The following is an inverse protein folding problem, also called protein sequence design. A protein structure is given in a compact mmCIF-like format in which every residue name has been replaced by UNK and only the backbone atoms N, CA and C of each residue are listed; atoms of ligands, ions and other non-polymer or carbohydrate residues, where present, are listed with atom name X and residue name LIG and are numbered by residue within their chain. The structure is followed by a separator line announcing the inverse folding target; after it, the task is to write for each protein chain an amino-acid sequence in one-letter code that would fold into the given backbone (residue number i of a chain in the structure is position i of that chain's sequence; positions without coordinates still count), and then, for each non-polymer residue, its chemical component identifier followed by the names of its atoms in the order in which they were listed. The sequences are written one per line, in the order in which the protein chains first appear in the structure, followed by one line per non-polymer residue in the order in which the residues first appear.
data_IF_928250062481
#
_entry.id   IF_928250062481
#
_cell.length_a   1.000
_cell.length_b   1.000
_cell.length_c   1.000
_cell.angle_alpha   90.00
_cell.angle_beta   90.00
_cell.angle_gamma   90.00
#
_symmetry.space_group_name_H-M   'P 1'
#
loop_
_entity.id
_entity.type
_entity.pdbx_description
1 polymer ?
#
# COMPACT_ATOMS: atom_id res chain seq x y z
N UNK A 1 78.25 -9.83 2.81
CA UNK A 1 77.35 -10.15 3.77
C UNK A 1 75.82 -9.48 4.21
N UNK A 2 75.30 -8.74 3.06
CA UNK A 2 74.35 -8.07 3.37
C UNK A 2 72.85 -8.69 2.66
N UNK A 3 73.19 -9.14 1.90
CA UNK A 3 72.25 -10.83 1.08
C UNK A 3 70.97 -11.58 1.58
N UNK A 4 72.08 -11.87 2.35
CA UNK A 4 71.74 -13.44 3.06
C UNK A 4 70.53 -12.95 4.05
N UNK A 5 71.20 -12.06 4.93
CA UNK A 5 70.25 -11.14 5.99
C UNK A 5 68.79 -10.41 5.75
N UNK A 6 68.57 -10.34 4.46
CA UNK A 6 67.47 -9.74 3.93
C UNK A 6 66.70 -10.74 3.53
N UNK A 7 66.88 -11.71 2.72
CA UNK A 7 66.39 -13.23 2.73
C UNK A 7 65.72 -13.76 3.96
N UNK A 8 66.90 -13.66 5.08
CA UNK A 8 66.25 -14.23 6.42
C UNK A 8 64.97 -13.55 7.15
N UNK A 9 64.75 -12.50 6.70
CA UNK A 9 63.73 -11.75 7.30
C UNK A 9 62.48 -11.25 6.41
N UNK A 10 62.59 -11.74 5.30
CA UNK A 10 61.48 -12.03 4.36
C UNK A 10 60.65 -12.87 4.64
N UNK A 11 60.85 -14.18 5.20
CA UNK A 11 59.98 -15.10 5.58
C UNK A 11 58.93 -14.60 7.05
N UNK A 12 59.62 -13.93 7.66
CA UNK A 12 59.12 -13.26 8.87
C UNK A 12 58.32 -12.19 8.73
N UNK A 13 58.83 -11.94 7.57
CA UNK A 13 57.83 -10.40 7.48
C UNK A 13 56.29 -10.90 6.74
N UNK A 14 56.34 -11.73 5.80
CA UNK A 14 55.39 -12.40 4.84
C UNK A 14 54.84 -13.11 5.85
N UNK A 15 55.18 -14.31 6.42
CA UNK A 15 54.70 -14.93 7.07
C UNK A 15 53.92 -14.23 8.54
N UNK A 16 54.12 -13.03 9.04
CA UNK A 16 53.56 -12.69 9.87
C UNK A 16 52.36 -11.44 9.71
N UNK A 17 52.24 -11.40 8.33
CA UNK A 17 51.16 -10.35 7.91
C UNK A 17 49.89 -11.48 6.94
N UNK A 18 50.15 -12.63 6.93
CA UNK A 18 49.35 -13.43 6.42
C UNK A 18 48.34 -14.08 7.30
N UNK A 19 48.41 -14.08 8.60
CA UNK A 19 47.02 -14.40 9.33
C UNK A 19 46.20 -13.39 9.26
N UNK A 20 46.10 -11.93 8.88
CA UNK A 20 44.90 -10.94 8.48
C UNK A 20 44.47 -10.49 7.62
N UNK A 21 44.85 -11.45 6.08
CA UNK A 21 44.05 -10.89 5.02
C UNK A 21 42.77 -12.09 4.93
N UNK A 22 42.30 -12.79 5.81
CA UNK A 22 41.47 -13.97 5.49
C UNK A 22 40.43 -13.94 6.65
N UNK A 23 40.01 -13.53 7.54
CA UNK A 23 38.65 -13.20 8.21
C UNK A 23 37.68 -12.25 7.07
N UNK A 24 37.56 -12.85 6.22
CA UNK A 24 36.43 -12.81 5.44
C UNK A 24 34.86 -13.44 6.26
N UNK A 25 34.50 -12.93 7.38
CA UNK A 25 33.24 -13.54 7.57
C UNK A 25 32.42 -13.88 6.03
N UNK A 26 32.69 -15.19 6.16
CA UNK A 26 31.64 -15.62 4.90
C UNK A 26 30.65 -15.67 5.59
N UNK A 27 29.51 -15.14 4.72
CA UNK A 27 28.17 -15.59 5.59
C UNK A 27 27.97 -16.76 5.24
N UNK A 28 28.18 -17.88 5.57
CA UNK A 28 27.48 -19.47 5.11
C UNK A 28 26.02 -19.74 5.74
N UNK A 29 25.76 -20.91 4.82
CA UNK A 29 24.26 -21.29 4.92
C UNK A 29 23.86 -21.18 6.65
N UNK A 30 25.01 -21.90 7.15
CA UNK A 30 25.16 -21.96 8.74
C UNK A 30 24.59 -21.04 9.73
N UNK A 31 24.90 -19.46 8.76
CA UNK A 31 24.47 -18.40 9.16
C UNK A 31 23.09 -18.41 9.55
N UNK A 32 22.31 -18.64 8.54
CA UNK A 32 20.88 -18.89 8.11
C UNK A 32 20.38 -19.46 8.72
N UNK A 33 19.98 -19.21 10.21
CA UNK A 33 19.32 -19.89 11.17
C UNK A 33 17.98 -19.96 10.56
N UNK A 34 17.32 -21.14 9.50
CA UNK A 34 15.87 -20.98 8.74
C UNK A 34 15.00 -21.07 10.21
N UNK A 35 14.87 -21.97 11.07
CA UNK A 35 13.71 -21.23 12.09
C UNK A 35 13.89 -19.92 12.24
N UNK A 36 14.60 -19.04 12.98
CA UNK A 36 14.78 -17.91 12.83
C UNK A 36 14.28 -16.74 11.98
N UNK A 37 14.88 -17.38 10.17
CA UNK A 37 14.53 -16.86 9.30
C UNK A 37 12.92 -16.65 8.75
N UNK A 38 12.15 -17.53 9.34
CA UNK A 38 10.83 -18.38 9.21
C UNK A 38 9.98 -17.64 10.40
N UNK A 39 10.47 -17.57 11.70
CA UNK A 39 10.23 -16.35 12.29
C UNK A 39 9.94 -15.07 12.28
N UNK A 40 10.91 -14.66 11.47
CA UNK A 40 11.36 -13.08 11.09
C UNK A 40 9.73 -13.58 9.92
N UNK A 41 10.07 -14.08 8.79
CA UNK A 41 9.01 -13.74 7.76
C UNK A 41 7.41 -14.37 8.46
N UNK A 42 6.96 -15.15 9.31
CA UNK A 42 5.85 -15.35 9.83
C UNK A 42 5.90 -14.36 10.47
N UNK A 43 6.58 -13.64 11.01
CA UNK A 43 6.11 -12.07 12.15
C UNK A 43 5.89 -11.24 10.83
N UNK A 44 6.83 -10.94 9.77
CA UNK A 44 6.35 -9.83 8.44
C UNK A 44 4.73 -10.12 7.57
N UNK A 45 4.54 -11.71 7.88
CA UNK A 45 3.62 -12.25 7.21
C UNK A 45 2.08 -11.99 8.08
N UNK A 46 2.10 -11.86 9.44
CA UNK A 46 1.33 -11.32 10.70
C UNK A 46 1.33 -9.78 10.64
N UNK A 47 2.07 -9.74 10.29
CA UNK A 47 1.97 -8.30 10.41
C UNK A 47 1.52 -7.60 8.90
N UNK A 48 1.55 -8.27 7.86
CA UNK A 48 0.62 -7.59 6.19
C UNK A 48 -0.81 -8.03 6.57
N UNK A 49 -0.76 -9.76 7.45
CA UNK A 49 -2.45 -9.89 7.89
C UNK A 49 -3.10 -9.08 8.72
N UNK A 50 -2.40 -8.50 9.62
CA UNK A 50 -3.01 -7.29 10.44
C UNK A 50 -3.53 -6.35 9.40
N UNK A 51 -2.52 -5.95 8.78
CA UNK A 51 -2.63 -4.75 7.89
C UNK A 51 -3.62 -5.03 6.85
N UNK A 52 -3.81 -6.48 6.48
CA UNK A 52 -4.60 -6.46 4.85
C UNK A 52 -6.08 -6.67 6.11
N UNK A 53 -6.57 -7.17 6.48
CA UNK A 53 -7.10 -7.37 7.69
C UNK A 53 -8.43 -5.98 7.71
N UNK A 54 -7.23 -4.76 8.49
CA UNK A 54 -7.39 -3.53 8.36
C UNK A 54 -8.19 -2.78 6.84
N UNK A 55 -7.66 -3.59 5.91
CA UNK A 55 -8.31 -3.34 4.96
C UNK A 55 -9.45 -4.00 4.22
N UNK A 56 -9.86 -5.69 4.22
CA UNK A 56 -10.59 -6.12 4.32
C UNK A 56 -12.23 -5.83 5.15
N UNK A 57 -11.83 -5.21 6.27
CA UNK A 57 -12.85 -5.00 7.31
C UNK A 57 -13.35 -3.48 7.50
N UNK A 58 -13.28 -2.64 6.59
CA UNK A 58 -13.20 -0.91 6.54
C UNK A 58 -12.90 0.02 5.16
N UNK A 59 -12.46 -0.64 4.22
CA UNK A 59 -11.70 0.35 3.35
C UNK A 59 -13.29 0.41 2.00
N UNK A 60 -14.32 -0.18 2.31
CA UNK A 60 -15.28 0.09 1.74
C UNK A 60 -16.57 0.68 2.30
N UNK A 61 -17.14 2.05 2.00
CA UNK A 61 -18.27 1.96 2.57
C UNK A 61 -19.27 0.68 2.53
N UNK A 62 -20.02 -0.23 3.89
CA UNK A 62 -20.95 -1.03 3.30
C UNK A 62 -22.31 -0.51 2.78
N UNK A 63 -22.38 1.22 3.37
CA UNK A 63 -23.35 1.83 2.71
C UNK A 63 -23.33 2.83 1.97
N UNK A 64 -24.29 3.19 0.99
CA UNK A 64 -24.67 4.19 -0.35
C UNK A 64 -25.55 4.62 0.42
N UNK A 65 -25.13 6.30 0.35
CA UNK A 65 -26.40 7.16 1.00
C UNK A 65 -27.20 7.83 -0.41
N UNK A 66 -28.38 7.72 -0.64
CA UNK A 66 -29.25 8.43 -1.41
C UNK A 66 -29.95 9.66 -1.36
N UNK A 67 -30.11 10.74 -2.11
CA UNK A 67 -30.81 11.59 -1.90
C UNK A 67 -31.50 11.94 -2.78
N UNK A 68 -32.77 12.07 -2.52
CA UNK A 68 -34.13 12.46 -3.31
C UNK A 68 -35.03 13.66 -3.60
N UNK A 69 -34.71 13.86 -4.94
CA UNK A 69 -35.40 15.06 -4.74
C UNK A 69 -36.65 15.22 -6.01
N UNK A 70 -38.04 16.26 -5.86
CA UNK A 70 -38.76 16.20 -6.72
C UNK A 70 -38.61 17.66 -7.38
N UNK A 71 -38.65 17.79 -8.80
CA UNK A 71 -39.20 19.52 -9.43
C UNK A 71 -40.22 19.26 -9.86
N UNK A 72 -40.85 20.24 -9.80
CA UNK A 72 -42.51 20.32 -9.85
C UNK A 72 -42.90 22.20 -10.46
N UNK A 73 -43.28 21.98 -11.61
CA UNK A 73 -43.73 22.88 -12.29
C UNK A 73 -44.88 22.91 -12.61
N UNK A 74 -45.45 24.18 -12.82
CA UNK A 74 -46.85 24.42 -12.91
C UNK A 74 -47.01 25.14 -13.76
N UNK A 75 -47.39 25.33 -14.93
CA UNK A 75 -47.54 26.53 -16.24
C UNK A 75 -48.77 26.51 -16.67
N UNK A 76 -48.70 27.84 -17.43
CA UNK A 76 -49.90 27.63 -18.97
C UNK A 76 -49.92 28.42 -19.54
N UNK A 77 -50.21 28.29 -20.87
CA UNK A 77 -49.99 28.81 -21.52
C UNK A 77 -51.05 29.74 -22.26
N UNK A 78 -51.26 30.97 -21.93
CA UNK A 78 -52.01 32.61 -21.91
C UNK A 78 -51.80 33.32 -23.40
N UNK A 79 -53.00 33.58 -23.81
CA UNK A 79 -52.92 34.95 -24.61
C UNK A 79 -53.04 34.11 -26.24
N UNK A 80 -53.52 33.11 -26.62
CA UNK A 80 -53.68 32.38 -27.97
C UNK A 80 -55.33 32.58 -28.12
N UNK A 81 -55.71 32.91 -29.34
CA UNK A 81 -57.14 32.74 -29.95
C UNK A 81 -57.75 31.63 -30.06
N UNK A 82 -56.97 30.41 -30.05
CA UNK A 82 -57.68 29.07 -30.54
C UNK A 82 -56.90 28.30 -29.99
N UNK A 83 -56.47 27.88 -28.53
CA UNK A 83 -55.14 26.86 -27.83
C UNK A 83 -55.03 27.67 -26.45
N UNK A 84 -55.68 27.58 -25.10
CA UNK A 84 -54.98 27.56 -23.74
C UNK A 84 -55.07 26.07 -23.05
N UNK A 85 -53.62 26.43 -22.85
CA UNK A 85 -53.49 25.18 -21.96
C UNK A 85 -52.60 24.94 -20.69
N UNK A 86 -53.05 24.44 -19.43
CA UNK A 86 -52.46 24.57 -18.71
C UNK A 86 -51.78 23.17 -18.15
N UNK A 87 -49.68 22.92 -17.77
CA UNK A 87 -49.22 22.03 -18.07
C UNK A 87 -49.01 21.46 -16.37
N UNK A 88 -48.61 20.63 -15.71
CA UNK A 88 -48.44 20.12 -14.83
C UNK A 88 -47.41 19.37 -15.16
N UNK A 89 -45.89 19.54 -14.56
CA UNK A 89 -44.92 19.02 -15.12
C UNK A 89 -43.82 18.04 -13.79
N UNK A 90 -43.70 17.33 -13.55
CA UNK A 90 -42.71 16.33 -12.65
C UNK A 90 -41.43 15.98 -12.64
N UNK A 91 -40.90 16.08 -11.89
CA UNK A 91 -39.34 15.33 -12.70
C UNK A 91 -38.74 14.47 -10.69
N UNK A 92 -38.47 13.58 -10.66
CA UNK A 92 -38.18 12.75 -9.88
C UNK A 92 -36.66 13.06 -10.20
N UNK A 93 -35.87 13.04 -8.40
CA UNK A 93 -34.38 12.69 -9.14
C UNK A 93 -33.85 11.97 -8.15
N UNK A 94 -32.66 11.43 -7.93
CA UNK A 94 -32.08 10.42 -7.02
C UNK A 94 -30.52 10.60 -7.59
N UNK A 95 -30.08 10.70 -6.33
CA UNK A 95 -28.65 10.76 -5.97
C UNK A 95 -28.14 9.65 -5.35
N UNK A 96 -26.75 9.14 -5.77
CA UNK A 96 -26.48 8.10 -5.00
C UNK A 96 -24.67 8.41 -4.87
N UNK A 97 -24.52 8.23 -3.57
CA UNK A 97 -22.92 8.72 -3.20
C UNK A 97 -22.51 7.20 -2.18
N UNK A 98 -21.65 6.64 -2.80
CA UNK A 98 -20.63 6.02 -2.54
C UNK A 98 -18.66 5.76 -2.16
N UNK A 99 -18.54 5.98 -0.72
CA UNK A 99 -17.47 6.27 -1.04
C UNK A 99 -16.56 5.11 -0.38
N UNK A 100 -15.03 5.17 -0.16
CA UNK A 100 -14.28 4.20 0.39
C UNK A 100 -13.54 4.26 1.36
N UNK A 101 -14.12 5.03 2.01
CA UNK A 101 -13.44 5.63 3.87
C UNK A 101 -14.81 5.66 4.88
N UNK A 102 -15.88 5.29 4.25
CA UNK A 102 -16.82 5.28 5.29
C UNK A 102 -17.61 6.82 5.48
N UNK A 103 -17.21 7.81 4.00
CA UNK A 103 -18.16 9.18 4.48
C UNK A 103 -18.88 9.58 3.37
N UNK A 104 -19.86 8.68 3.35
CA UNK A 104 -21.11 8.12 2.64
C UNK A 104 -21.96 9.28 3.58
N UNK A 105 -21.44 10.66 3.91
CA UNK A 105 -22.74 12.22 4.66
C UNK A 105 -23.01 12.55 3.96
#
# INVERSE_FOLDING_TARGET
MKLFKSLLVAPASLGLLAPMAATANEVTINDFNAAEEIAVTNSRVDGLEARLNNFEAGSFSETTTASFSVDTVLGAIDGNTTSETTSFDYQFNIGLSTSFTGEDS
#
